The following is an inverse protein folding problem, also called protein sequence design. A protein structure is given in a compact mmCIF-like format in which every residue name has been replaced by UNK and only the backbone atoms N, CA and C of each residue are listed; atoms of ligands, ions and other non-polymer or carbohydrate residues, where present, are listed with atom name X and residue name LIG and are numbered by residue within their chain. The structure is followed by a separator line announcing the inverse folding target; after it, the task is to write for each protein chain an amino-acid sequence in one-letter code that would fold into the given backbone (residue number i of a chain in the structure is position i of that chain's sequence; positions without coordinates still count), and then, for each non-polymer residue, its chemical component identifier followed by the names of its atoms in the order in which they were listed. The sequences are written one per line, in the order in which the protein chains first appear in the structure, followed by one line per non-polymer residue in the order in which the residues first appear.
data_IF_214115615723
#
_entry.id   IF_214115615723
#
_cell.length_a   1.000
_cell.length_b   1.000
_cell.length_c   1.000
_cell.angle_alpha   90.00
_cell.angle_beta   90.00
_cell.angle_gamma   90.00
#
_symmetry.space_group_name_H-M   'P 1'
#
loop_
_entity.id
_entity.type
_entity.pdbx_description
1 polymer ?
#
# COMPACT_ATOMS: atom_id res chain seq x y z
N UNK A 1 9.27 -16.87 7.73
CA UNK A 1 8.08 -17.09 8.66
C UNK A 1 7.44 -15.68 8.95
N UNK A 2 5.70 -15.65 8.86
CA UNK A 2 5.36 -14.60 9.86
C UNK A 2 4.94 -14.39 11.27
N UNK A 3 5.60 -13.18 11.70
CA UNK A 3 5.63 -12.76 13.39
C UNK A 3 5.11 -12.18 14.06
N UNK A 4 3.84 -12.02 14.47
CA UNK A 4 2.91 -10.80 15.36
C UNK A 4 3.81 -9.83 16.05
N UNK A 5 5.16 -10.52 16.38
CA UNK A 5 5.77 -9.53 17.33
C UNK A 5 6.79 -8.62 16.12
N UNK A 6 7.14 -9.40 14.81
CA UNK A 6 7.44 -8.57 14.54
C UNK A 6 6.50 -7.51 13.51
N UNK A 7 5.66 -8.14 13.29
CA UNK A 7 4.21 -7.28 12.73
C UNK A 7 4.25 -5.88 13.42
N UNK A 8 4.08 -6.33 14.84
CA UNK A 8 3.24 -5.30 15.95
C UNK A 8 4.62 -4.08 16.03
N UNK A 9 6.38 -4.94 15.78
CA UNK A 9 7.58 -3.83 15.85
C UNK A 9 7.72 -3.07 14.22
N UNK A 10 7.15 -3.45 13.52
CA UNK A 10 6.96 -2.99 12.13
C UNK A 10 6.06 -1.24 12.53
N UNK A 11 4.92 -1.84 13.19
CA UNK A 11 3.68 -1.20 13.00
C UNK A 11 4.04 0.26 13.73
N UNK A 12 4.82 0.30 14.74
CA UNK A 12 5.07 0.86 15.89
C UNK A 12 6.52 1.84 15.75
N UNK A 13 7.44 1.50 14.50
CA UNK A 13 8.31 2.02 14.06
C UNK A 13 7.69 3.79 13.56
N UNK A 14 8.89 4.62 14.33
CA UNK A 14 8.83 5.91 13.63
C UNK A 14 8.94 6.02 12.35
N UNK A 15 8.36 6.42 11.29
CA UNK A 15 8.87 6.58 9.76
C UNK A 15 9.90 7.20 9.36
N UNK A 16 9.62 8.69 10.40
CA UNK A 16 10.79 9.76 10.05
C UNK A 16 11.93 9.77 9.69
N UNK A 17 12.71 8.39 10.78
CA UNK A 17 13.80 7.98 10.99
C UNK A 17 14.39 7.15 9.97
N UNK A 18 13.36 6.52 9.09
CA UNK A 18 13.30 5.44 8.15
C UNK A 18 13.71 5.75 6.50
N UNK A 19 14.95 5.29 6.34
CA UNK A 19 15.28 5.66 4.68
C UNK A 19 14.02 4.98 4.23
N UNK A 20 14.04 5.63 2.65
CA UNK A 20 13.14 5.32 1.61
C UNK A 20 13.00 3.55 1.77
N UNK A 21 13.87 3.01 1.60
CA UNK A 21 13.62 1.66 0.97
C UNK A 21 13.26 0.88 2.76
N UNK A 22 13.51 1.37 4.00
CA UNK A 22 12.97 1.08 4.76
C UNK A 22 11.69 1.14 5.06
N UNK A 23 11.26 2.36 4.61
CA UNK A 23 9.63 2.46 4.64
C UNK A 23 9.11 1.84 3.81
N UNK A 24 10.03 1.27 2.73
CA UNK A 24 8.92 0.53 1.67
C UNK A 24 8.77 -0.91 1.86
N UNK A 25 9.61 -1.41 2.74
CA UNK A 25 9.75 -2.63 2.93
C UNK A 25 8.83 -2.53 4.17
N UNK A 26 9.02 -2.07 5.62
CA UNK A 26 7.60 -1.60 6.07
C UNK A 26 6.16 -1.50 5.51
N UNK A 27 5.91 -0.88 5.08
CA UNK A 27 4.90 -0.78 4.40
C UNK A 27 4.22 -1.78 3.35
N UNK A 28 5.02 -2.59 2.82
CA UNK A 28 4.72 -3.64 2.60
C UNK A 28 4.78 -4.97 3.26
N UNK A 29 5.50 -5.30 4.38
CA UNK A 29 5.02 -6.06 5.36
C UNK A 29 3.87 -5.70 5.98
N UNK A 30 3.39 -4.75 6.88
CA UNK A 30 2.33 -4.11 7.18
C UNK A 30 0.93 -4.98 6.07
N UNK A 31 1.00 -4.25 4.72
CA UNK A 31 0.00 -4.71 3.94
C UNK A 31 -0.17 -6.37 3.76
N UNK A 32 0.99 -6.55 3.49
CA UNK A 32 0.54 -8.50 3.21
C UNK A 32 0.45 -9.30 4.20
N UNK A 33 1.13 -8.82 5.58
CA UNK A 33 0.77 -9.34 6.84
C UNK A 33 0.09 -8.92 7.82
N UNK A 34 -1.08 -7.43 7.33
CA UNK A 34 -2.35 -7.36 7.72
C UNK A 34 -3.30 -7.53 7.65
N UNK A 35 -5.03 -7.73 8.20
CA UNK A 35 -5.77 -7.74 7.91
C UNK A 35 -6.60 -6.44 7.26
N UNK A 36 -7.05 -6.89 5.75
CA UNK A 36 -7.61 -5.40 5.56
C UNK A 36 -6.91 -4.34 4.65
N UNK A 37 -5.02 -4.44 5.18
CA UNK A 37 -4.14 -3.98 4.54
C UNK A 37 -4.35 -2.42 4.84
N UNK A 38 -5.04 -2.43 6.12
CA UNK A 38 -4.93 -0.59 6.60
C UNK A 38 -3.67 -0.17 7.27
N UNK A 39 -2.90 0.50 6.94
CA UNK A 39 -1.94 1.43 7.63
C UNK A 39 -1.71 2.51 8.94
N UNK A 40 -3.20 3.03 9.32
CA UNK A 40 -3.35 3.75 10.05
C UNK A 40 -3.93 3.15 11.31
N UNK A 41 -4.61 1.94 11.18
CA UNK A 41 -5.30 0.73 11.97
C UNK A 41 -4.37 -0.48 11.32
N UNK A 42 -3.31 -0.73 11.32
CA UNK A 42 -2.97 -2.11 11.00
C UNK A 42 -3.38 -3.22 12.36
N UNK A 43 -4.07 -4.21 11.87
CA UNK A 43 -4.07 -5.04 12.60
C UNK A 43 -3.48 -6.60 11.80
N UNK A 44 -3.21 -6.91 12.61
CA UNK A 44 -2.04 -8.88 12.18
C UNK A 44 -2.76 -10.02 12.16
N UNK A 45 -2.97 -10.30 10.68
CA UNK A 45 -3.98 -10.78 9.98
C UNK A 45 -3.59 -12.24 10.56
N UNK A 46 -4.67 -13.19 11.24
CA UNK A 46 -5.10 -14.46 11.75
C UNK A 46 -5.77 -14.96 11.16
N UNK A 47 -5.31 -16.44 10.83
CA UNK A 47 -6.77 -17.05 10.54
C UNK A 47 -6.69 -18.67 11.35
N UNK A 48 -7.71 -18.98 12.01
CA UNK A 48 -8.29 -20.39 12.42
C UNK A 48 -8.79 -21.16 11.83
N UNK A 49 -9.75 -20.80 10.36
CA UNK A 49 -9.90 -22.34 9.47
C UNK A 49 -9.00 -22.75 8.52
N UNK A 50 -8.03 -21.49 7.88
CA UNK A 50 -7.45 -22.21 7.01
C UNK A 50 -5.36 -22.74 7.79
N UNK A 51 -5.71 -22.91 8.91
CA UNK A 51 -4.39 -22.99 8.97
C UNK A 51 -3.27 -22.09 9.61
N UNK A 52 -3.60 -21.04 9.20
CA UNK A 52 -2.72 -19.35 9.49
C UNK A 52 -2.56 -18.85 7.68
N UNK A 53 -2.99 -19.65 6.84
CA UNK A 53 -2.33 -19.16 5.21
C UNK A 53 -3.60 -18.12 5.20
N UNK A 54 -4.48 -17.67 5.57
CA UNK A 54 -5.09 -16.51 5.47
C UNK A 54 -3.94 -14.97 5.69
N UNK A 55 -2.43 -15.16 5.78
CA UNK A 55 -1.52 -14.16 6.00
C UNK A 55 -0.95 -14.18 4.82
N UNK A 56 -0.79 -12.98 4.21
CA UNK A 56 -0.91 -13.24 2.31
C UNK A 56 1.32 -12.75 2.40
N UNK A 57 1.79 -12.80 3.71
CA UNK A 57 3.13 -12.62 3.81
C UNK A 57 4.13 -13.51 2.57
N UNK A 58 3.80 -14.62 2.91
CA UNK A 58 4.84 -15.59 2.85
C UNK A 58 4.93 -15.65 1.30
N UNK A 59 3.62 -16.07 0.62
CA UNK A 59 2.99 -16.54 -0.99
C UNK A 59 3.56 -14.73 -1.34
N UNK A 60 3.49 -13.79 -0.95
CA UNK A 60 4.03 -12.23 -1.35
C UNK A 60 5.62 -12.30 -1.88
N UNK A 61 6.37 -12.73 -0.75
CA UNK A 61 7.36 -12.79 -0.63
C UNK A 61 7.85 -13.80 -1.79
N UNK A 62 7.39 -14.72 -2.00
CA UNK A 62 8.28 -15.83 -2.67
C UNK A 62 7.55 -15.59 -4.23
N UNK A 63 6.68 -14.88 -4.61
CA UNK A 63 6.14 -14.29 -5.74
C UNK A 63 6.94 -12.73 -6.19
N UNK A 64 7.72 -12.54 -4.65
CA UNK A 64 7.67 -10.90 -4.59
C UNK A 64 8.21 -10.24 -6.08
N UNK A 65 9.14 -10.93 -6.98
CA UNK A 65 10.63 -10.38 -7.90
C UNK A 65 9.14 -11.13 -9.36
N UNK A 66 8.24 -11.66 -9.31
CA UNK A 66 7.32 -11.75 -10.34
C UNK A 66 5.93 -10.69 -10.84
N UNK A 67 5.77 -10.45 -9.19
CA UNK A 67 4.87 -9.37 -9.06
C UNK A 67 5.65 -7.57 -9.22
N UNK A 68 6.93 -7.91 -8.65
CA UNK A 68 7.50 -6.35 -8.91
C UNK A 68 8.11 -6.26 -10.10
N UNK A 69 8.96 -6.88 -10.75
CA UNK A 69 8.92 -6.72 -12.31
C UNK A 69 8.37 -6.05 -13.58
N UNK A 70 6.73 -6.50 -13.73
CA UNK A 70 5.88 -5.69 -14.43
C UNK A 70 5.27 -4.70 -13.83
N UNK A 71 5.37 -4.50 -12.29
CA UNK A 71 5.42 -3.10 -12.24
C UNK A 71 6.32 -1.42 -12.10
N UNK A 72 7.34 -2.37 -12.10
CA UNK A 72 8.87 -1.71 -12.48
C UNK A 72 8.56 -1.42 -13.66
N UNK A 73 8.11 -2.25 -14.80
CA UNK A 73 8.55 -1.66 -16.31
C UNK A 73 7.11 -1.10 -16.71
N UNK A 74 6.47 -1.20 -16.35
CA UNK A 74 4.81 -0.02 -16.23
C UNK A 74 5.33 1.52 -15.64
N UNK A 75 5.83 1.20 -14.88
CA UNK A 75 6.08 2.64 -13.63
C UNK A 75 7.39 3.43 -14.49
N UNK A 76 8.23 2.96 -15.40
CA UNK A 76 9.50 3.54 -15.88
C UNK A 76 8.67 4.32 -16.86
N UNK A 77 7.23 4.50 -17.38
CA UNK A 77 7.07 5.08 -18.22
C UNK A 77 5.49 6.32 -18.02
N UNK A 78 5.74 5.92 -16.72
CA UNK A 78 4.89 7.44 -15.98
C UNK A 78 5.70 8.03 -14.77
N UNK A 79 4.61 9.30 -14.61
CA UNK A 79 5.18 10.22 -13.71
C UNK A 79 4.02 10.04 -12.40
N UNK A 80 4.76 10.03 -11.12
CA UNK A 80 4.10 9.91 -9.97
C UNK A 80 4.02 11.36 -9.30
N UNK A 81 3.01 12.11 -8.84
CA UNK A 81 2.97 12.74 -8.15
C UNK A 81 2.15 12.82 -6.74
N UNK A 82 2.52 13.54 -5.77
CA UNK A 82 1.81 13.57 -4.41
C UNK A 82 1.55 14.82 -4.12
N UNK A 83 0.18 15.30 -5.01
CA UNK A 83 -0.46 16.66 -4.74
C UNK A 83 -1.94 16.25 -4.61
N UNK A 84 -1.91 17.79 -4.36
CA UNK A 84 -3.63 17.79 -4.38
C UNK A 84 -4.52 18.28 -5.60
N UNK A 85 -5.46 16.91 -5.97
CA UNK A 85 -6.18 17.25 -7.30
C UNK A 85 -6.47 18.27 -8.11
N UNK A 86 -6.25 19.53 -7.52
CA UNK A 86 -6.53 20.61 -8.29
C UNK A 86 -5.20 21.40 -8.88
N UNK A 87 -4.13 21.30 -7.94
CA UNK A 87 -2.84 21.38 -8.78
C UNK A 87 -2.19 20.08 -10.14
N UNK A 88 -2.80 18.78 -9.53
CA UNK A 88 -2.53 17.72 -10.65
C UNK A 88 -3.21 18.80 -12.17
N UNK A 89 -4.63 18.81 -11.70
CA UNK A 89 -5.62 19.39 -12.97
C UNK A 89 -4.75 20.50 -13.88
N UNK A 90 -4.69 21.25 -12.67
CA UNK A 90 -3.83 22.56 -13.63
C UNK A 90 -2.32 22.30 -14.30
N UNK A 91 -1.86 20.91 -13.60
CA UNK A 91 -0.63 20.83 -14.77
C UNK A 91 -0.64 20.25 -15.63
N UNK A 92 -1.66 19.36 -16.02
CA UNK A 92 -1.39 18.48 -16.81
C UNK A 92 -3.02 18.52 -17.62
N UNK A 93 -3.72 19.46 -17.29
CA UNK A 93 -5.56 19.58 -18.59
C UNK A 93 -4.90 20.29 -20.09
N UNK A 94 -4.69 19.21 -20.68
CA UNK A 94 -4.29 19.78 -22.39
C UNK A 94 -5.45 18.91 -23.60
N UNK A 95 -5.48 19.81 -24.28
CA UNK A 95 -6.15 19.40 -25.39
C UNK A 95 -6.46 17.99 -25.91
N UNK A 96 -5.19 16.85 -25.38
CA UNK A 96 -5.27 15.99 -25.70
C UNK A 96 -4.81 14.93 -24.69
N UNK A 97 -5.18 15.00 -23.04
CA UNK A 97 -4.78 14.74 -21.99
C UNK A 97 -6.48 14.17 -21.43
N UNK A 98 -6.39 12.72 -21.46
CA UNK A 98 -7.36 11.71 -20.74
C UNK A 98 -7.52 12.05 -19.62
N UNK A 99 -8.26 12.63 -18.32
CA UNK A 99 -8.19 12.39 -17.11
C UNK A 99 -8.90 11.50 -16.74
N UNK A 100 -8.60 10.50 -16.01
CA UNK A 100 -9.03 9.84 -15.09
C UNK A 100 -9.80 9.59 -13.17
N UNK A 101 -11.04 10.10 -13.12
CA UNK A 101 -11.12 10.67 -12.18
C UNK A 101 -11.91 9.70 -10.55
N UNK A 102 -11.00 9.20 -9.68
CA UNK A 102 -11.96 7.84 -8.71
C UNK A 102 -11.69 8.85 -7.26
N UNK A 103 -12.60 9.52 -7.13
CA UNK A 103 -12.94 10.14 -6.14
C UNK A 103 -13.19 9.25 -4.70
N UNK A 104 -12.85 9.46 -3.54
CA UNK A 104 -13.25 8.98 -2.51
C UNK A 104 -15.03 9.11 -2.50
N UNK A 105 -15.85 7.69 -2.56
CA UNK A 105 -17.17 7.77 -2.74
C UNK A 105 -17.92 7.56 -1.04
N UNK A 106 -18.76 9.27 -0.69
CA UNK A 106 -18.93 9.32 0.77
C UNK A 106 -20.49 8.44 1.33
N UNK A 107 -20.87 7.45 0.93
CA UNK A 107 -21.99 6.75 1.06
C UNK A 107 -21.13 4.81 0.66
N UNK A 108 -20.21 4.52 0.91
CA UNK A 108 -19.94 3.54 0.50
C UNK A 108 -19.28 2.71 1.78
N UNK A 109 -19.44 3.25 3.26
CA UNK A 109 -19.19 3.02 4.25
C UNK A 109 -17.74 2.57 4.35
N UNK A 110 -16.46 2.96 3.64
CA UNK A 110 -15.15 2.95 3.21
C UNK A 110 -14.96 4.12 3.77
N UNK A 111 -13.86 4.30 5.37
CA UNK A 111 -13.39 5.24 6.02
C UNK A 111 -11.68 5.23 4.53
N UNK A 112 -11.92 6.46 4.18
CA UNK A 112 -11.22 7.04 3.39
C UNK A 112 -10.16 7.77 4.06
N UNK A 113 -10.45 7.86 5.91
CA UNK A 113 -9.80 8.97 6.18
C UNK A 113 -8.68 8.30 6.58
N UNK A 114 -8.92 7.02 6.90
CA UNK A 114 -8.00 6.23 7.79
C UNK A 114 -6.40 5.46 6.74
N UNK A 115 -6.20 5.59 5.54
CA UNK A 115 -5.65 5.80 4.82
C UNK A 115 -4.28 6.75 4.31
N UNK A 116 -4.88 7.95 4.69
CA UNK A 116 -3.75 9.30 4.27
C UNK A 116 -2.49 9.21 5.09
#
# INVERSE_FOLDING_TARGET
MVSRAEFERLANLDTSKLSDIERAHRFYYILMAGWGGELNYPRFQTSISDGGHGNRLIGALKYLRQRIEPVYERLQKVIIENLDWKACFDRYDRPNTVMYIDPPYPDNGCNYTLNG
#
